data_IF_782261144054
#
_entry.id   IF_782261144054
#
_cell.length_a   1.000
_cell.length_b   1.000
_cell.length_c   1.000
_cell.angle_alpha   90.00
_cell.angle_beta   90.00
_cell.angle_gamma   90.00
#
_symmetry.space_group_name_H-M   'P 1'
#
loop_
_entity.id
_entity.type
_entity.pdbx_description
1 polymer ?
#
# COMPACT_ATOMS: atom_id res chain seq x y z
N UNK A 1 -10.68 12.87 -27.64
CA UNK A 1 -10.67 12.80 -25.84
C UNK A 1 -9.31 12.77 -25.47
N UNK A 2 -8.66 14.21 -25.11
CA UNK A 2 -7.20 14.17 -24.48
C UNK A 2 -7.03 12.72 -23.85
N UNK A 3 -6.06 12.38 -24.18
CA UNK A 3 -5.18 11.18 -23.40
C UNK A 3 -4.93 11.36 -22.08
N UNK A 4 -6.21 11.43 -21.45
CA UNK A 4 -5.99 11.65 -20.31
C UNK A 4 -5.44 10.43 -18.78
N UNK A 5 -3.74 10.53 -18.83
CA UNK A 5 -2.91 9.09 -18.03
C UNK A 5 -3.02 9.77 -17.10
N UNK A 6 -2.92 8.65 -15.65
CA UNK A 6 -3.11 8.79 -14.53
C UNK A 6 -1.10 8.73 -14.40
N UNK A 7 -0.15 9.63 -14.23
CA UNK A 7 1.24 9.39 -13.94
C UNK A 7 1.60 8.97 -12.38
N UNK A 8 1.58 7.29 -12.14
CA UNK A 8 1.66 6.62 -10.54
C UNK A 8 3.21 6.71 -10.01
N UNK A 9 3.27 6.95 -9.26
CA UNK A 9 4.59 6.49 -8.46
C UNK A 9 4.53 6.10 -7.53
N UNK A 10 5.64 5.01 -7.12
CA UNK A 10 5.33 3.83 -5.86
C UNK A 10 6.86 3.85 -5.20
N UNK A 11 6.46 4.09 -4.30
CA UNK A 11 7.11 3.84 -3.05
C UNK A 11 7.31 2.23 -2.48
N UNK A 12 7.75 1.60 -1.85
CA UNK A 12 8.23 0.32 -1.39
C UNK A 12 7.63 -0.57 -2.74
N UNK A 13 8.67 -1.17 -3.28
CA UNK A 13 8.12 -1.89 -4.66
C UNK A 13 8.00 -3.94 -4.41
N UNK A 14 7.64 -3.60 -3.04
CA UNK A 14 6.97 -5.31 -2.51
C UNK A 14 6.28 -5.88 -3.57
N UNK A 15 5.52 -6.88 -2.85
CA UNK A 15 4.29 -7.81 -3.44
C UNK A 15 3.16 -7.05 -3.56
N UNK A 16 2.49 -5.99 -2.63
CA UNK A 16 1.83 -5.03 -3.11
C UNK A 16 1.46 -4.33 -4.57
N UNK A 17 3.26 -4.00 -4.90
CA UNK A 17 3.65 -2.89 -5.88
C UNK A 17 3.65 -3.90 -7.33
N UNK A 18 3.94 -5.30 -7.02
CA UNK A 18 3.61 -6.51 -7.72
C UNK A 18 2.88 -6.97 -8.20
N UNK A 19 1.92 -6.92 -7.39
CA UNK A 19 0.28 -7.03 -7.72
C UNK A 19 -0.23 -6.00 -8.53
N UNK A 20 -0.15 -4.72 -8.22
CA UNK A 20 -0.78 -3.57 -8.62
C UNK A 20 -0.46 -3.60 -10.13
N UNK A 21 0.88 -3.71 -10.20
CA UNK A 21 1.46 -3.61 -11.72
C UNK A 21 1.34 -4.56 -12.51
N UNK A 22 1.67 -5.93 -12.34
CA UNK A 22 0.67 -6.99 -12.86
C UNK A 22 -0.47 -7.13 -13.35
N UNK A 23 -1.87 -6.34 -12.07
CA UNK A 23 -2.68 -5.62 -12.57
C UNK A 23 -3.04 -4.96 -13.43
N UNK A 24 -2.63 -4.05 -13.65
CA UNK A 24 -2.74 -2.83 -14.40
C UNK A 24 -2.41 -3.65 -15.91
N UNK A 25 -1.54 -4.65 -16.17
CA UNK A 25 -1.33 -5.21 -17.15
C UNK A 25 -2.29 -5.85 -17.33
N UNK A 26 -2.33 -6.59 -17.06
CA UNK A 26 -3.71 -7.73 -16.77
C UNK A 26 -5.00 -7.44 -17.60
N UNK A 27 -5.23 -6.60 -16.60
CA UNK A 27 -6.65 -5.26 -17.38
C UNK A 27 -6.89 -4.28 -18.12
N UNK A 28 -5.26 -4.12 -18.74
CA UNK A 28 -5.41 -2.90 -19.91
C UNK A 28 -6.37 -2.96 -20.55
N UNK A 29 -7.05 -4.67 -21.50
CA UNK A 29 -7.75 -4.53 -21.97
C UNK A 29 -9.34 -5.22 -21.66
N UNK A 30 -9.14 -4.49 -20.38
CA UNK A 30 -10.62 -4.95 -19.67
C UNK A 30 -11.97 -4.45 -20.71
N UNK A 31 -13.01 -4.84 -20.75
CA UNK A 31 -14.41 -3.93 -21.40
C UNK A 31 -14.39 -2.86 -20.00
N UNK A 32 -14.95 -1.62 -20.79
CA UNK A 32 -15.25 -1.24 -19.26
C UNK A 32 -16.75 -1.44 -18.81
N UNK A 33 -17.89 -1.85 -19.28
CA UNK A 33 -18.67 -2.70 -19.07
C UNK A 33 -19.06 -4.22 -18.26
N UNK A 34 -17.38 -4.72 -18.05
CA UNK A 34 -17.46 -6.15 -17.36
C UNK A 34 -16.74 -6.06 -16.19
N UNK A 35 -17.93 -7.12 -15.74
CA UNK A 35 -17.81 -7.24 -13.97
C UNK A 35 -16.01 -7.99 -13.80
N UNK A 36 -14.88 -6.97 -13.50
CA UNK A 36 -13.73 -7.57 -12.75
C UNK A 36 -13.21 -8.27 -11.16
N UNK A 37 -13.50 -9.19 -10.86
CA UNK A 37 -13.16 -9.23 -9.52
C UNK A 37 -12.62 -8.32 -8.61
N UNK A 38 -12.82 -7.66 -7.78
CA UNK A 38 -12.12 -6.96 -6.86
C UNK A 38 -11.71 -5.34 -7.14
N UNK A 39 -12.51 -5.10 -8.22
CA UNK A 39 -12.38 -3.89 -8.76
C UNK A 39 -14.03 -3.29 -8.99
N UNK A 40 -14.66 -1.95 -8.11
CA UNK A 40 -15.56 -1.71 -8.42
C UNK A 40 -16.02 -1.18 -10.02
N UNK A 41 -15.16 -0.55 -10.57
CA UNK A 41 -15.32 -0.21 -12.04
C UNK A 41 -13.98 -0.52 -12.97
N UNK A 42 -14.31 -1.12 -14.35
CA UNK A 42 -13.30 -0.52 -15.06
C UNK A 42 -12.72 0.51 -15.49
N UNK A 43 -13.87 1.38 -15.91
CA UNK A 43 -13.57 2.96 -15.60
C UNK A 43 -14.09 3.45 -15.06
N UNK A 44 -13.34 4.60 -13.77
CA UNK A 44 -13.93 5.60 -12.93
C UNK A 44 -13.56 6.97 -13.52
N UNK A 45 -14.45 7.56 -13.24
CA UNK A 45 -13.98 9.14 -13.52
C UNK A 45 -13.91 9.78 -14.79
N UNK A 46 -14.14 8.74 -15.92
CA UNK A 46 -13.48 8.82 -17.18
C UNK A 46 -11.63 7.77 -17.18
N UNK A 47 -11.26 7.56 -16.53
CA UNK A 47 -10.19 6.77 -16.34
C UNK A 47 -10.19 5.45 -16.66
N UNK A 48 -9.64 4.80 -17.53
CA UNK A 48 -9.81 3.15 -17.84
C UNK A 48 -8.58 3.31 -16.69
N UNK A 49 -8.84 1.34 -16.34
CA UNK A 49 -7.41 0.60 -15.97
C UNK A 49 -5.95 1.22 -16.86
N UNK A 50 -6.02 1.00 -17.98
CA UNK A 50 -4.54 1.26 -18.40
C UNK A 50 -4.63 2.78 -19.28
N UNK A 51 -4.97 3.81 -18.16
CA UNK A 51 -4.44 4.67 -18.30
C UNK A 51 -3.85 5.18 -17.23
N UNK A 52 -3.60 4.47 -16.13
CA UNK A 52 -2.42 4.03 -15.14
C UNK A 52 -1.31 4.08 -15.72
N UNK A 53 -0.49 4.93 -15.77
CA UNK A 53 1.13 4.90 -16.26
C UNK A 53 2.25 5.02 -14.89
N UNK A 54 3.01 4.30 -15.09
CA UNK A 54 3.62 3.83 -13.73
C UNK A 54 4.87 5.19 -14.03
N UNK A 55 5.62 6.11 -13.72
CA UNK A 55 6.53 7.23 -13.96
C UNK A 55 7.26 7.60 -13.10
N UNK A 56 7.96 6.53 -11.56
CA UNK A 56 8.41 6.68 -11.06
C UNK A 56 8.63 5.49 -9.68
N UNK A 57 9.80 5.12 -9.82
CA UNK A 57 9.39 3.84 -8.21
C UNK A 57 10.42 4.53 -7.31
N UNK A 58 10.49 3.83 -5.77
CA UNK A 58 11.26 4.30 -5.14
C UNK A 58 11.75 2.90 -4.38
N UNK A 59 12.63 2.29 -3.59
CA UNK A 59 12.99 1.28 -3.20
C UNK A 59 14.24 1.10 -2.07
N UNK A 60 14.41 0.46 -1.56
CA UNK A 60 15.60 0.24 -0.61
C UNK A 60 16.69 -0.90 -0.60
N UNK A 61 16.10 -1.57 -1.21
CA UNK A 61 16.64 -3.34 -1.65
C UNK A 61 17.64 -3.05 -2.58
N UNK A 62 18.97 -3.56 -2.62
CA UNK A 62 19.99 -3.62 -3.39
C UNK A 62 19.80 -4.33 -4.52
N UNK A 63 18.53 -5.63 -4.46
CA UNK A 63 18.16 -6.20 -5.73
C UNK A 63 17.21 -5.74 -6.58
N UNK A 64 16.61 -4.67 -5.77
CA UNK A 64 15.66 -3.87 -7.08
C UNK A 64 16.04 -2.19 -7.25
N UNK A 65 16.83 -1.57 -6.35
CA UNK A 65 17.55 -0.17 -6.62
C UNK A 65 18.03 -0.38 -8.37
N UNK A 66 17.54 0.40 -8.95
CA UNK A 66 18.94 0.32 -10.57
C UNK A 66 18.14 -0.55 -11.21
N UNK A 67 17.09 -1.73 -11.18
CA UNK A 67 16.36 -2.16 -12.44
C UNK A 67 15.64 -1.33 -12.26
N UNK A 68 14.60 -1.78 -13.50
CA UNK A 68 13.33 -1.38 -14.14
C UNK A 68 12.23 -2.56 -13.41
N UNK A 69 11.02 -1.04 -13.47
CA UNK A 69 10.11 -1.69 -12.85
C UNK A 69 9.48 -3.13 -12.39
N UNK A 70 9.72 -3.27 -14.51
CA UNK A 70 9.03 -4.93 -14.39
C UNK A 70 10.06 -5.59 -14.46
N UNK A 71 11.32 -5.66 -13.87
CA UNK A 71 11.81 -6.45 -13.10
C UNK A 71 11.87 -6.65 -11.85
N UNK A 72 12.02 -5.43 -11.22
CA UNK A 72 12.06 -4.91 -9.92
C UNK A 72 10.78 -5.81 -8.87
N UNK A 73 9.55 -5.80 -9.55
CA UNK A 73 8.32 -6.38 -8.85
C UNK A 73 8.59 -7.93 -8.88
N UNK A 74 9.37 -8.83 -9.51
CA UNK A 74 10.09 -9.77 -9.41
C UNK A 74 11.28 -10.10 -8.41
N UNK A 75 11.85 -9.19 -7.85
CA UNK A 75 13.09 -9.44 -7.43
C UNK A 75 13.03 -9.53 -5.89
N UNK A 76 14.74 -9.97 -5.15
CA UNK A 76 14.43 -9.92 -3.88
C UNK A 76 13.46 -10.97 -3.48
N UNK A 77 13.03 -10.47 -2.63
CA UNK A 77 11.89 -11.65 -1.65
C UNK A 77 10.40 -11.23 -1.98
N UNK A 78 10.48 -10.67 -2.63
CA UNK A 78 8.72 -10.67 -3.87
C UNK A 78 8.52 -11.70 -4.00
N UNK A 79 7.65 -12.07 -3.52
CA UNK A 79 7.31 -13.83 -4.12
C UNK A 79 5.53 -13.74 -4.06
N UNK A 80 4.81 -12.74 -4.40
CA UNK A 80 3.42 -12.79 -4.71
C UNK A 80 3.45 -13.87 -5.97
N UNK A 81 1.78 -14.31 -6.21
CA UNK A 81 1.18 -15.24 -7.58
C UNK A 81 1.79 -13.72 -8.46
N UNK A 82 2.18 -14.99 -9.73
CA UNK A 82 2.69 -13.96 -11.13
C UNK A 82 1.40 -14.67 -11.95
N UNK A 83 1.11 -13.03 -12.32
CA UNK A 83 -0.70 -13.51 -13.21
C UNK A 83 -0.31 -13.37 -14.48
N UNK A 84 0.31 -11.96 -14.54
CA UNK A 84 0.70 -11.26 -15.90
C UNK A 84 2.12 -10.84 -16.33
N UNK A 85 2.67 -11.54 -17.17
CA UNK A 85 3.67 -10.95 -17.92
C UNK A 85 4.01 -9.23 -18.29
N UNK A 86 5.09 -8.55 -17.31
CA UNK A 86 4.88 -7.09 -17.29
C UNK A 86 5.91 -6.84 -18.57
N UNK A 87 5.64 -5.86 -19.47
CA UNK A 87 6.70 -6.07 -20.44
C UNK A 87 7.80 -4.86 -20.22
N UNK A 88 8.62 -4.27 -20.49
CA UNK A 88 9.77 -3.13 -20.11
C UNK A 88 8.90 -1.92 -19.67
N UNK A 89 9.21 -0.95 -18.54
CA UNK A 89 8.16 -0.14 -18.50
C UNK A 89 8.92 1.40 -19.04
N UNK A 90 10.21 1.19 -18.71
CA UNK A 90 11.90 2.58 -18.80
C UNK A 90 11.62 3.11 -17.46
N UNK A 91 10.48 2.53 -16.34
CA UNK A 91 10.66 3.38 -15.30
C UNK A 91 12.15 2.36 -14.18
N UNK A 92 12.64 3.10 -13.89
CA UNK A 92 13.89 3.04 -13.04
C UNK A 92 13.69 2.97 -11.20
N UNK A 93 13.58 1.97 -10.71
CA UNK A 93 13.87 1.66 -9.41
C UNK A 93 14.86 2.90 -8.31
N UNK A 94 14.70 3.88 -7.64
CA UNK A 94 15.93 4.79 -7.38
C UNK A 94 15.75 4.49 -5.89
N UNK A 95 16.82 4.80 -5.81
CA UNK A 95 16.86 4.86 -4.28
C UNK A 95 16.78 5.93 -3.34
N UNK A 96 15.51 5.12 -2.96
CA UNK A 96 14.40 6.00 -1.63
C UNK A 96 15.13 5.79 -0.39
N UNK A 97 14.06 6.38 1.02
CA UNK A 97 15.00 7.35 1.75
C UNK A 97 14.55 6.04 2.63
N UNK A 98 15.73 5.33 3.60
CA UNK A 98 15.49 4.17 4.14
C UNK A 98 14.86 4.79 5.95
N UNK A 99 14.86 5.69 6.48
CA UNK A 99 14.36 5.99 7.72
C UNK A 99 14.07 4.55 8.79
N UNK A 100 12.54 4.44 9.17
CA UNK A 100 12.60 3.11 9.81
C UNK A 100 12.04 2.22 8.96
N UNK A 101 12.19 2.42 8.09
CA UNK A 101 11.44 1.71 6.81
C UNK A 101 12.07 -0.24 6.88
N UNK A 102 13.53 -0.56 7.37
CA UNK A 102 13.68 -1.67 7.47
C UNK A 102 13.92 -1.57 9.16
N UNK A 103 12.74 -2.53 9.19
CA UNK A 103 12.60 -3.10 11.45
C UNK A 103 13.68 -4.36 10.70
N UNK A 104 13.87 -4.85 12.09
CA UNK A 104 14.67 -5.90 12.54
C UNK A 104 14.86 -7.46 11.90
N UNK A 105 14.16 -7.98 11.42
CA UNK A 105 13.74 -8.72 10.73
C UNK A 105 14.11 -8.87 9.05
N UNK A 106 13.24 -8.01 8.67
CA UNK A 106 13.86 -7.25 7.31
C UNK A 106 15.03 -7.11 7.28
N UNK A 107 15.91 -6.24 7.94
CA UNK A 107 17.23 -6.40 7.84
C UNK A 107 18.02 -7.38 7.54
N UNK A 108 17.69 -8.48 8.13
CA UNK A 108 17.99 -10.48 7.94
C UNK A 108 18.60 -10.48 6.51
N UNK A 109 17.40 -9.70 5.93
CA UNK A 109 16.98 -11.08 4.63
C UNK A 109 16.73 -9.36 3.09
N UNK A 110 17.07 -8.42 3.51
CA UNK A 110 17.14 -7.22 2.35
C UNK A 110 19.15 -6.96 3.29
N UNK A 111 19.38 -6.58 2.11
CA UNK A 111 20.56 -5.25 2.26
C UNK A 111 20.44 -4.26 1.41
N UNK A 112 20.73 -3.21 2.24
CA UNK A 112 20.24 -1.87 1.74
C UNK A 112 21.14 -1.45 0.61
N UNK A 113 20.45 -0.98 -0.26
CA UNK A 113 21.19 -0.70 -1.12
C UNK A 113 21.89 0.90 -1.14
N UNK A 114 23.26 0.87 -2.01
CA UNK A 114 24.64 1.64 -1.51
C UNK A 114 24.11 3.17 -1.85
N UNK A 115 24.57 4.02 -1.33
CA UNK A 115 24.63 5.40 -2.25
C UNK A 115 23.56 6.37 -1.24
N UNK A 116 23.85 7.65 -1.63
CA UNK A 116 22.42 8.65 -1.26
C UNK A 116 21.34 8.06 -1.89
N UNK A 117 20.47 8.65 -0.70
CA UNK A 117 18.45 8.57 -0.92
C UNK A 117 18.49 9.90 -2.51
N UNK A 118 17.85 9.20 -3.36
CA UNK A 118 17.97 10.24 -4.42
C UNK A 118 16.61 11.07 -4.25
N UNK A 119 17.12 12.71 -4.93
CA UNK A 119 16.09 13.64 -4.99
C UNK A 119 14.86 13.54 -4.95
N UNK A 120 13.78 12.93 -4.43
CA UNK A 120 12.22 12.06 -4.96
C UNK A 120 11.45 13.52 -5.53
N UNK A 121 12.00 15.02 -4.60
CA UNK A 121 10.85 15.95 -5.26
C UNK A 121 11.48 16.39 -6.65
N UNK A 122 12.52 16.18 -6.97
CA UNK A 122 12.87 16.31 -8.52
C UNK A 122 12.68 15.53 -8.99
N UNK A 123 12.39 14.14 -8.69
CA UNK A 123 12.24 12.82 -10.15
C UNK A 123 10.77 13.18 -10.12
N UNK A 124 10.10 13.22 -9.00
CA UNK A 124 8.08 13.32 -9.31
C UNK A 124 7.70 14.71 -9.95
N UNK A 125 8.82 15.91 -9.97
CA UNK A 125 8.81 16.73 -10.72
C UNK A 125 8.84 16.49 -11.90
N UNK A 126 9.83 16.03 -12.75
CA UNK A 126 10.60 15.93 -13.72
C UNK A 126 9.41 14.49 -14.77
N UNK A 127 9.20 13.76 -13.36
CA UNK A 127 8.33 12.42 -14.59
C UNK A 127 6.78 13.19 -14.23
N UNK A 128 6.63 13.73 -14.08
CA UNK A 128 5.27 14.50 -14.00
C UNK A 128 4.17 13.73 -13.47
N UNK A 129 4.47 13.36 -12.11
CA UNK A 129 3.69 12.78 -11.07
C UNK A 129 2.32 13.20 -10.66
N UNK A 130 1.48 12.31 -10.88
CA UNK A 130 -0.21 13.10 -10.50
C UNK A 130 -0.15 12.35 -8.83
N UNK A 131 0.15 11.17 -8.54
CA UNK A 131 0.09 10.24 -7.66
C UNK A 131 0.80 9.65 -7.21
N UNK A 132 1.09 9.73 -5.96
CA UNK A 132 2.36 8.83 -5.14
C UNK A 132 1.24 7.80 -4.23
N UNK A 133 2.00 6.32 -4.03
CA UNK A 133 1.36 5.21 -3.03
C UNK A 133 2.39 4.88 -2.82
N UNK A 134 1.79 4.58 -1.62
CA UNK A 134 3.01 4.20 -0.27
C UNK A 134 2.82 2.34 -0.27
N UNK A 135 3.51 2.17 0.22
CA UNK A 135 3.60 0.54 -0.02
C UNK A 135 4.71 0.21 1.23
N UNK A 136 5.41 1.00 1.72
CA UNK A 136 6.41 0.84 2.70
C UNK A 136 5.57 -0.61 3.97
N UNK A 137 6.91 -0.63 4.47
CA UNK A 137 6.94 -2.24 5.55
C UNK A 137 5.49 -1.34 6.59
N UNK A 138 4.76 -2.40 7.73
CA UNK A 138 4.53 -1.81 8.46
C UNK A 138 5.41 -1.15 9.72
N UNK A 139 4.79 0.40 10.42
CA UNK A 139 5.61 0.48 11.38
C UNK A 139 6.62 1.86 11.05
N UNK A 140 6.81 1.72 9.53
CA UNK A 140 7.48 3.08 8.99
C UNK A 140 6.94 4.00 9.22
N UNK A 141 6.77 5.27 10.40
CA UNK A 141 6.20 6.05 11.01
C UNK A 141 7.35 7.21 10.13
N UNK A 142 8.33 7.34 10.18
CA UNK A 142 9.20 8.56 9.86
C UNK A 142 9.22 8.00 8.21
N UNK A 143 9.50 7.20 7.62
CA UNK A 143 9.75 7.27 6.68
C UNK A 143 8.38 8.16 5.84
N UNK A 144 7.43 7.34 6.20
CA UNK A 144 6.32 7.96 5.86
C UNK A 144 5.62 9.14 5.97
N UNK A 145 6.34 9.61 7.09
CA UNK A 145 5.90 11.32 7.12
C UNK A 145 7.07 12.04 6.48
N UNK A 146 8.11 11.40 6.40
CA UNK A 146 8.53 11.92 5.26
C UNK A 146 8.49 12.40 4.03
N UNK A 147 8.08 10.81 3.23
CA UNK A 147 7.86 10.73 2.12
C UNK A 147 6.14 11.68 1.65
N UNK A 148 5.32 12.02 2.49
CA UNK A 148 4.46 12.78 2.94
C UNK A 148 4.57 14.13 2.50
N UNK A 149 5.94 14.75 2.38
CA UNK A 149 6.35 15.59 2.93
C UNK A 149 6.84 16.42 1.38
N UNK A 150 7.69 15.03 1.11
CA UNK A 150 8.63 14.69 -0.67
C UNK A 150 7.54 14.57 -1.55
N UNK A 151 6.09 14.33 -1.32
CA UNK A 151 4.97 14.83 -2.29
C UNK A 151 4.22 15.58 -2.06
N UNK A 152 4.05 16.19 -1.01
CA UNK A 152 3.31 17.24 -0.95
C UNK A 152 4.19 18.75 -1.46
N UNK A 153 5.67 19.04 -1.62
CA UNK A 153 6.34 19.78 -2.30
C UNK A 153 6.44 19.18 -3.86
N UNK A 154 6.66 17.59 -4.37
CA UNK A 154 6.40 17.71 -5.73
C UNK A 154 4.86 18.49 -6.19
N UNK A 155 3.97 18.30 -5.56
CA UNK A 155 2.85 18.47 -5.89
C UNK A 155 2.05 17.50 -6.48
N UNK A 156 2.53 16.46 -5.59
CA UNK A 156 1.52 15.10 -6.06
C UNK A 156 0.40 14.80 -4.93
N UNK A 157 -0.74 14.00 -5.41
CA UNK A 157 -1.72 13.14 -4.62
C UNK A 157 -0.81 12.12 -3.55
N UNK A 158 -1.54 11.49 -2.83
CA UNK A 158 -0.45 10.90 -2.00
C UNK A 158 -2.03 9.38 -1.08
N UNK A 159 -1.84 8.21 -1.71
CA UNK A 159 -2.42 7.39 -1.39
C UNK A 159 -1.67 6.48 -0.28
N UNK A 160 -2.04 6.51 0.97
CA UNK A 160 -1.48 5.54 1.75
C UNK A 160 -2.53 4.22 2.25
N UNK A 161 -1.24 3.88 1.95
CA UNK A 161 -1.87 2.10 1.90
C UNK A 161 -1.53 1.25 3.27
N UNK A 162 -0.81 1.73 4.23
CA UNK A 162 -0.37 1.17 5.38
C UNK A 162 -0.72 1.96 6.56
N UNK A 163 -0.69 1.07 7.47
CA UNK A 163 -1.48 1.54 9.01
C UNK A 163 -1.00 2.62 9.70
N UNK A 164 -0.16 3.28 8.86
CA UNK A 164 0.37 4.90 9.66
C UNK A 164 -0.60 5.81 9.50
N UNK A 165 -0.34 6.45 10.38
CA UNK A 165 -2.25 7.41 10.86
C UNK A 165 -1.68 8.90 9.46
N UNK A 166 -1.91 9.27 8.81
CA UNK A 166 -2.04 10.77 7.77
C UNK A 166 -3.00 10.81 7.41
N UNK A 167 -3.79 10.64 6.62
CA UNK A 167 -5.36 11.09 5.91
C UNK A 167 -6.16 11.23 6.91
N UNK A 168 -5.98 10.36 8.64
CA UNK A 168 -7.44 10.43 9.28
C UNK A 168 -6.64 11.62 10.46
N UNK A 169 -5.05 12.13 9.88
CA UNK A 169 -4.62 13.37 10.79
C UNK A 169 -5.37 14.36 10.82
N UNK A 170 -6.01 15.73 11.51
CA UNK A 170 -6.53 16.85 11.14
C UNK A 170 -4.87 17.57 10.56
N UNK A 171 -3.94 17.19 11.34
CA UNK A 171 -2.67 18.16 10.73
C UNK A 171 -2.22 17.89 9.56
N UNK A 172 -2.18 16.14 9.31
CA UNK A 172 -1.99 16.61 7.64
C UNK A 172 -2.86 16.57 6.72
N UNK A 173 -4.55 16.47 6.96
CA UNK A 173 -5.29 16.71 5.73
C UNK A 173 -5.45 18.48 5.63
N UNK A 174 -5.12 19.41 6.50
CA UNK A 174 -5.20 20.52 6.45
C UNK A 174 -3.70 21.02 5.31
N UNK A 175 -2.81 20.40 5.91
CA UNK A 175 -1.55 20.73 4.25
C UNK A 175 -1.62 20.07 3.06
N UNK A 176 -2.99 19.00 2.93
CA UNK A 176 -3.15 18.69 1.63
C UNK A 176 -4.57 19.50 0.79
N UNK A 177 -5.24 19.85 2.13
CA UNK A 177 -6.34 20.84 1.56
C UNK A 177 -5.60 22.27 1.35
N UNK A 178 -4.23 23.10 1.61
CA UNK A 178 -3.48 23.88 1.65
C UNK A 178 -2.94 24.10 0.37
N UNK A 179 -2.34 22.89 -0.22
CA UNK A 179 -2.03 23.00 -1.38
C UNK A 179 -2.78 22.46 -2.41
N UNK A 180 -4.22 21.93 -2.32
CA UNK A 180 -5.10 21.53 -3.36
C UNK A 180 -4.92 20.26 -3.77
N UNK A 181 -4.23 19.57 -2.68
CA UNK A 181 -4.06 18.08 -3.29
C UNK A 181 -4.82 17.04 -2.25
N UNK A 182 -5.64 15.90 -3.03
CA UNK A 182 -6.28 14.69 -2.01
C UNK A 182 -4.96 14.03 -1.71
N UNK A 183 -5.61 13.09 -0.37
CA UNK A 183 -4.68 12.15 0.25
C UNK A 183 -5.70 10.95 0.00
N UNK A 184 -5.60 10.03 0.00
CA UNK A 184 -6.69 8.76 0.56
C UNK A 184 -5.72 7.78 1.55
N UNK A 185 -6.37 7.57 2.42
CA UNK A 185 -5.76 6.74 3.09
C UNK A 185 -6.58 6.30 4.48
N UNK A 186 -5.95 5.73 6.11
CA UNK A 186 -5.16 4.95 5.72
C UNK A 186 -5.00 3.41 5.45
N UNK A 187 -4.29 2.69 5.78
CA UNK A 187 -4.38 0.85 5.78
C UNK A 187 -5.28 1.00 4.68
N UNK A 188 -4.68 -0.03 3.55
CA UNK A 188 -5.30 -0.38 2.22
C UNK A 188 -6.13 -1.61 2.35
N UNK A 189 -7.40 -1.74 2.14
CA UNK A 189 -8.36 -2.41 2.82
C UNK A 189 -8.14 -3.66 1.81
N UNK A 190 -7.85 -5.06 1.85
CA UNK A 190 -8.21 -6.66 1.55
C UNK A 190 -9.68 -6.57 0.92
N UNK A 191 -9.93 -7.17 -0.19
CA UNK A 191 -11.36 -7.32 -0.29
C UNK A 191 -11.84 -8.24 0.51
N UNK A 192 -11.67 -9.56 1.11
CA UNK A 192 -12.23 -10.66 2.01
C UNK A 192 -10.99 -11.35 2.46
N UNK A 193 -10.51 -10.65 3.96
CA UNK A 193 -9.37 -11.07 5.14
C UNK A 193 -10.09 -11.29 6.05
N UNK A 194 -9.14 -11.78 6.97
CA UNK A 194 -9.77 -12.28 8.26
C UNK A 194 -10.76 -11.57 9.09
N UNK A 195 -10.17 -10.05 9.06
CA UNK A 195 -11.13 -9.10 10.04
C UNK A 195 -12.18 -9.14 9.45
N UNK A 196 -12.60 -9.12 8.46
CA UNK A 196 -14.44 -8.44 7.86
C UNK A 196 -15.21 -9.75 7.89
N UNK A 197 -14.31 -11.00 7.69
CA UNK A 197 -15.04 -12.05 7.84
C UNK A 197 -15.67 -12.67 9.35
N UNK A 198 -14.26 -11.98 10.48
CA UNK A 198 -14.90 -12.15 12.10
C UNK A 198 -15.68 -11.66 12.23
N UNK A 199 -15.86 -10.42 11.21
CA UNK A 199 -16.61 -9.11 11.87
C UNK A 199 -17.94 -9.36 11.29
N UNK A 200 -18.30 -9.68 9.95
CA UNK A 200 -19.33 -10.09 9.39
C UNK A 200 -20.43 -11.54 10.65
N UNK A 201 -19.53 -12.13 10.79
CA UNK A 201 -19.59 -13.65 11.69
C UNK A 201 -20.09 -13.47 13.10
N UNK A 202 -19.43 -11.76 13.47
CA UNK A 202 -19.79 -11.65 14.93
C UNK A 202 -20.91 -11.04 14.65
N UNK A 203 -21.36 -10.30 14.18
CA UNK A 203 -22.43 -9.52 13.40
C UNK A 203 -23.92 -10.33 13.75
N UNK A 204 -23.36 -11.28 12.75
CA UNK A 204 -24.73 -12.50 12.41
C UNK A 204 -25.30 -12.83 13.91
N UNK A 205 -24.33 -13.44 14.90
CA UNK A 205 -24.31 -13.99 16.35
C UNK A 205 -25.02 -13.13 16.90
N UNK A 206 -24.69 -11.90 17.01
CA UNK A 206 -25.74 -10.45 17.95
C UNK A 206 -26.88 -10.61 17.05
N UNK A 207 -27.04 -10.69 15.73
CA UNK A 207 -28.41 -10.72 15.07
C UNK A 207 -29.35 -11.74 15.03
N UNK A 208 -29.08 -12.52 15.91
CA UNK A 208 -29.54 -14.08 16.11
C UNK A 208 -29.79 -14.17 17.40
N UNK A 209 -29.37 -13.02 18.20
CA UNK A 209 -29.50 -13.64 19.78
C UNK A 209 -28.45 -14.66 20.47
N UNK A 210 -27.14 -14.86 19.88
CA UNK A 210 -26.04 -15.88 19.94
C UNK A 210 -24.90 -15.07 20.72
N UNK A 211 -25.24 -15.34 21.90
CA UNK A 211 -23.72 -14.81 23.09
C UNK A 211 -22.59 -15.64 22.28
N UNK A 212 -21.68 -14.54 22.18
CA UNK A 212 -20.29 -15.22 21.98
C UNK A 212 -20.06 -14.97 23.12
N UNK A 213 -18.75 -16.36 23.73
CA UNK A 213 -18.35 -16.29 25.14
C UNK A 213 -17.05 -15.90 24.91
N UNK A 214 -16.49 -16.40 23.39
CA UNK A 214 -14.75 -16.61 23.56
C UNK A 214 -15.04 -16.75 22.28
N UNK A 215 -13.47 -15.59 21.60
CA UNK A 215 -13.41 -15.85 19.80
C UNK A 215 -11.81 -15.57 19.72
N UNK A 216 -11.10 -15.98 18.65
CA UNK A 216 -10.01 -15.58 18.80
C UNK A 216 -9.43 -15.89 17.28
N UNK A 217 -8.28 -15.21 16.69
CA UNK A 217 -8.16 -15.17 15.20
C UNK A 217 -6.54 -14.83 15.11
N UNK A 218 -5.65 -16.35 14.37
CA UNK A 218 -4.54 -16.50 13.89
C UNK A 218 -4.06 -16.31 12.94
N UNK A 219 -3.53 -15.37 12.44
CA UNK A 219 -3.05 -15.53 11.05
C UNK A 219 -1.76 -15.78 10.82
N UNK A 220 -1.48 -16.58 9.45
CA UNK A 220 -0.31 -17.15 9.16
C UNK A 220 0.10 -16.72 7.40
N UNK A 221 1.55 -16.36 7.41
CA UNK A 221 1.79 -16.23 5.82
C UNK A 221 3.35 -16.01 5.94
N UNK A 222 3.74 -16.26 4.29
CA UNK A 222 5.19 -16.20 4.15
C UNK A 222 5.63 -15.28 3.31
N UNK A 223 5.70 -14.13 3.36
CA UNK A 223 6.19 -12.88 2.72
C UNK A 223 6.90 -11.92 3.87
N UNK A 224 7.47 -11.02 3.11
CA UNK A 224 7.91 -9.99 3.86
C UNK A 224 6.86 -9.13 4.94
N UNK A 225 5.86 -8.78 4.64
CA UNK A 225 5.02 -8.06 5.30
C UNK A 225 4.81 -8.88 7.02
N UNK A 226 4.36 -10.06 6.46
CA UNK A 226 4.06 -11.40 7.75
C UNK A 226 5.20 -11.01 8.76
N UNK A 227 6.78 -11.25 7.88
CA UNK A 227 7.80 -11.57 8.64
C UNK A 227 7.77 -10.06 9.58
N UNK A 228 7.54 -8.91 8.69
CA UNK A 228 8.21 -7.46 9.45
C UNK A 228 6.81 -7.19 10.83
N UNK A 229 5.94 -7.73 10.15
CA UNK A 229 5.00 -8.36 11.46
C UNK A 229 4.94 -9.34 12.64
N UNK A 230 6.29 -10.01 12.73
CA UNK A 230 6.87 -10.97 13.69
C UNK A 230 7.42 -9.69 14.67
N UNK A 231 7.73 -8.43 14.21
CA UNK A 231 8.24 -7.42 15.24
C UNK A 231 7.00 -7.09 16.42
N UNK A 232 6.55 -7.41 17.12
CA UNK A 232 5.73 -6.77 18.03
C UNK A 232 5.26 -5.80 18.41
N UNK A 233 6.81 -4.54 18.59
CA UNK A 233 6.89 -3.34 18.78
C UNK A 233 6.20 -2.59 17.54
N UNK A 234 6.27 -3.32 16.36
CA UNK A 234 5.55 -2.82 15.18
C UNK A 234 4.02 -2.82 14.81
N UNK A 235 3.49 -3.38 15.47
CA UNK A 235 2.18 -4.05 15.57
C UNK A 235 1.17 -3.53 16.72
N UNK A 236 1.88 -2.51 17.81
CA UNK A 236 0.65 -2.12 18.81
C UNK A 236 -0.50 -1.68 18.31
N UNK A 237 -0.42 0.05 17.41
CA UNK A 237 -1.59 0.39 16.85
C UNK A 237 -2.75 -0.76 15.69
N UNK A 238 -1.97 -1.55 14.89
CA UNK A 238 -2.86 -2.82 14.07
C UNK A 238 -3.32 -3.43 15.02
N UNK A 239 -2.94 -4.09 16.28
CA UNK A 239 -3.43 -4.95 17.13
C UNK A 239 -4.68 -3.99 17.60
N UNK A 240 -4.45 -2.79 18.44
CA UNK A 240 -5.71 -2.50 18.76
C UNK A 240 -6.55 -2.05 17.32
N UNK A 241 -6.78 -2.18 16.61
CA UNK A 241 -7.43 -1.65 15.55
C UNK A 241 -7.85 -2.92 14.83
N UNK A 242 -7.23 -3.85 14.60
CA UNK A 242 -8.26 -5.27 14.53
C UNK A 242 -9.01 -5.18 15.52
N UNK A 243 -8.53 -5.43 16.96
CA UNK A 243 -9.78 -6.08 17.97
C UNK A 243 -10.65 -5.10 17.92
N UNK A 244 -10.74 -3.45 18.07
CA UNK A 244 -11.91 -2.87 17.78
C UNK A 244 -12.80 -2.85 16.75
N UNK A 245 -12.23 -3.04 15.11
CA UNK A 245 -12.80 -3.74 14.41
C UNK A 245 -14.29 -4.85 14.94
N UNK A 246 -13.65 -5.55 15.65
CA UNK A 246 -14.30 -6.70 15.95
C UNK A 246 -15.37 -6.78 16.97
N UNK A 247 -14.90 -5.84 18.42
CA UNK A 247 -15.48 -5.38 19.05
C UNK A 247 -16.73 -4.68 19.23
N UNK A 248 -16.43 -3.60 18.42
CA UNK A 248 -17.43 -2.25 17.94
C UNK A 248 -18.56 -3.65 17.64
N UNK A 249 -18.90 -4.41 17.09
CA UNK A 249 -19.64 -5.11 16.98
C UNK A 249 -21.12 -6.00 17.76
N UNK A 250 -20.31 -5.62 19.31
CA UNK A 250 -20.70 -6.52 20.29
C UNK A 250 -21.32 -5.06 21.41
N UNK A 251 -22.60 -5.55 21.85
CA UNK A 251 -23.06 -4.41 22.90
C UNK A 251 -22.37 -4.97 24.35
N UNK A 252 -21.49 -6.03 24.27
CA UNK A 252 -21.05 -6.08 25.44
C UNK A 252 -19.38 -6.32 25.57
N UNK A 253 -18.81 -5.94 26.69
CA UNK A 253 -17.05 -6.90 26.48
C UNK A 253 -16.63 -7.59 27.09
N UNK A 254 -15.82 -8.89 26.16
CA UNK A 254 -15.69 -10.11 26.29
C UNK A 254 -14.63 -10.25 27.51
N UNK A 255 -14.32 -11.37 28.41
CA UNK A 255 -13.72 -11.70 29.36
C UNK A 255 -12.45 -11.21 28.74
N UNK A 256 -11.37 -10.87 29.65
CA UNK A 256 -9.56 -10.20 29.28
C UNK A 256 -8.98 -12.25 28.95
#
# INVERSE_FOLDING_TARGET
>A
MADRKIRVAIIGVGNCASSLVQGVQYYENANPNEFVPGLMHVELGGYHIRDIEFSAAFDVDATKVGKDLSEAIFSGPNNTYKFADVPHLGVTVHRGMTHDGLGKYLSQIITKAPGPTADIVRILKETETDVVINYLPVGSEMATKWYVEQSLDAGCAFINCIPVFIAREEYWQKRFEERGLPIIGDDIKSQVGATITHRVLTRLFADRGVRIDRTYQLNFGGNTDFMNMLERERLESKKISKTNAVTSQMDYELPA
#
